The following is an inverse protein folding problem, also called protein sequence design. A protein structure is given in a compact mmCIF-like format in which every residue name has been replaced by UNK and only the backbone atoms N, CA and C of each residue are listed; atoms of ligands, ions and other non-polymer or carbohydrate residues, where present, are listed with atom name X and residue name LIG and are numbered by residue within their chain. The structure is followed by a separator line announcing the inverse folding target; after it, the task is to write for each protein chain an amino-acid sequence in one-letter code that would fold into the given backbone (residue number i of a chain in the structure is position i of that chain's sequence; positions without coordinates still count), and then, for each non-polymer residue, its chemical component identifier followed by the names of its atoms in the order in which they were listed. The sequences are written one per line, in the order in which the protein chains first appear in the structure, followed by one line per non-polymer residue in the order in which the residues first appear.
data_IF_838782618790
#
_entry.id   IF_838782618790
#
_cell.length_a   1.000
_cell.length_b   1.000
_cell.length_c   1.000
_cell.angle_alpha   90.00
_cell.angle_beta   90.00
_cell.angle_gamma   90.00
#
_symmetry.space_group_name_H-M   'P 1'
#
loop_
_entity.id
_entity.type
_entity.pdbx_description
1 polymer ?
#
# COMPACT_ATOMS: atom_id res chain seq x y z
N UNK A 1 5.92 -27.67 -18.99
CA UNK A 1 5.02 -26.60 -18.76
C UNK A 1 6.07 -25.52 -19.41
N UNK A 2 5.19 -24.67 -20.36
CA UNK A 2 6.10 -23.37 -20.86
C UNK A 2 6.91 -22.64 -20.33
N UNK A 3 8.22 -22.36 -20.78
CA UNK A 3 8.66 -21.50 -19.69
C UNK A 3 8.40 -19.94 -19.39
N UNK A 4 7.34 -19.52 -20.66
CA UNK A 4 6.97 -18.01 -20.56
C UNK A 4 6.46 -18.06 -19.10
N UNK A 5 5.17 -19.28 -18.99
CA UNK A 5 3.99 -19.31 -18.22
C UNK A 5 5.18 -19.23 -16.21
N UNK A 6 6.25 -19.79 -16.67
CA UNK A 6 7.11 -20.05 -15.02
C UNK A 6 7.46 -18.87 -15.03
N UNK A 7 7.96 -17.70 -16.01
CA UNK A 7 8.30 -16.94 -15.73
C UNK A 7 7.16 -15.61 -15.22
N UNK A 8 6.16 -15.78 -15.46
CA UNK A 8 4.94 -15.19 -15.06
C UNK A 8 4.75 -15.42 -13.68
N UNK A 9 4.93 -16.81 -13.60
CA UNK A 9 4.09 -17.47 -11.97
C UNK A 9 5.64 -17.11 -10.68
N UNK A 10 6.70 -17.16 -11.39
CA UNK A 10 8.15 -16.91 -10.80
C UNK A 10 7.80 -15.11 -9.95
N UNK A 11 7.76 -14.43 -11.21
CA UNK A 11 7.74 -12.57 -11.11
C UNK A 11 6.35 -12.26 -10.29
N UNK A 12 5.04 -13.01 -10.43
CA UNK A 12 3.94 -12.68 -9.71
C UNK A 12 3.98 -13.17 -8.12
N UNK A 13 4.97 -14.28 -7.69
CA UNK A 13 4.95 -14.99 -6.50
C UNK A 13 6.08 -13.80 -6.21
N UNK A 14 7.43 -13.75 -6.55
CA UNK A 14 8.51 -12.28 -5.95
C UNK A 14 7.80 -10.82 -5.63
N UNK A 15 7.10 -10.21 -6.63
CA UNK A 15 6.29 -9.56 -6.21
C UNK A 15 5.22 -9.12 -4.97
N UNK A 16 4.00 -10.09 -5.57
CA UNK A 16 2.91 -10.60 -4.70
C UNK A 16 3.60 -11.12 -2.97
N UNK A 17 4.72 -11.83 -3.24
CA UNK A 17 5.14 -12.46 -1.79
C UNK A 17 6.15 -11.54 -1.56
N UNK A 18 6.52 -10.27 -1.63
CA UNK A 18 7.34 -9.62 -1.01
C UNK A 18 6.42 -8.17 -0.42
N UNK A 19 5.25 -8.01 -1.28
CA UNK A 19 4.29 -7.01 -0.64
C UNK A 19 3.54 -7.53 0.44
N UNK A 20 3.12 -8.86 0.19
CA UNK A 20 2.32 -9.37 1.57
C UNK A 20 3.24 -9.75 2.84
N UNK A 21 4.54 -10.08 2.96
CA UNK A 21 5.55 -10.04 3.34
C UNK A 21 5.66 -8.76 4.02
N UNK A 22 5.94 -7.45 3.40
CA UNK A 22 6.42 -6.52 3.90
C UNK A 22 4.60 -5.65 4.60
N UNK A 23 3.51 -5.91 4.18
CA UNK A 23 2.39 -5.38 4.71
C UNK A 23 1.99 -6.29 6.02
N UNK A 24 2.01 -7.49 6.36
CA UNK A 24 1.49 -8.33 7.15
C UNK A 24 1.86 -9.09 8.06
N UNK A 25 3.54 -9.14 7.53
CA UNK A 25 4.43 -9.57 8.97
C UNK A 25 5.35 -8.18 9.06
N UNK A 26 5.49 -7.21 8.48
CA UNK A 26 6.53 -6.07 8.67
C UNK A 26 5.27 -4.61 9.07
N UNK A 27 4.41 -4.90 8.95
CA UNK A 27 3.43 -4.01 9.18
C UNK A 27 3.65 -2.97 8.42
N UNK A 28 4.14 -2.66 7.42
CA UNK A 28 4.67 -1.14 6.64
C UNK A 28 3.84 -0.90 5.98
N UNK A 29 3.70 0.44 5.82
CA UNK A 29 2.50 0.95 5.13
C UNK A 29 3.55 2.43 4.83
N UNK A 30 3.29 3.04 3.47
CA UNK A 30 3.44 4.34 2.79
C UNK A 30 3.49 5.45 3.83
N UNK A 31 2.41 5.35 4.34
CA UNK A 31 3.28 6.98 6.13
C UNK A 31 4.31 6.56 6.87
N UNK A 32 4.81 5.05 6.85
CA UNK A 32 5.74 5.01 7.78
C UNK A 32 5.96 4.71 8.97
N UNK A 33 4.65 5.28 9.42
CA UNK A 33 4.37 5.53 10.69
C UNK A 33 3.96 4.42 11.30
N UNK A 34 4.36 4.41 13.05
CA UNK A 34 3.46 3.16 13.79
C UNK A 34 3.45 3.52 15.57
N UNK A 35 2.64 3.05 16.15
CA UNK A 35 2.60 3.36 17.24
C UNK A 35 2.27 2.71 18.46
N UNK A 36 3.20 2.60 19.60
CA UNK A 36 2.22 1.82 20.96
C UNK A 36 1.99 3.07 21.67
N UNK A 37 1.06 2.56 22.70
CA UNK A 37 0.44 2.87 23.94
C UNK A 37 0.73 1.99 25.23
N UNK A 38 1.45 2.82 26.04
CA UNK A 38 1.95 2.11 27.37
C UNK A 38 1.43 2.98 28.70
N UNK A 39 0.00 2.89 29.23
CA UNK A 39 -0.50 4.17 29.94
C UNK A 39 -1.30 5.05 29.19
N UNK A 40 -0.65 6.10 29.30
CA UNK A 40 -0.62 7.76 28.92
C UNK A 40 0.56 7.82 28.40
N UNK A 41 1.42 7.17 27.94
CA UNK A 41 2.56 7.52 26.96
C UNK A 41 2.29 6.68 25.75
N UNK A 42 2.29 7.71 24.56
CA UNK A 42 2.38 7.54 23.25
C UNK A 42 3.74 6.84 22.61
N UNK A 43 4.21 5.67 22.31
CA UNK A 43 5.24 6.16 21.76
C UNK A 43 5.15 5.93 20.04
N UNK A 44 5.18 7.11 19.48
CA UNK A 44 5.34 7.13 17.47
C UNK A 44 6.91 6.56 17.43
N UNK A 45 6.63 5.87 16.17
CA UNK A 45 7.89 4.96 15.49
C UNK A 45 7.45 5.09 14.35
N UNK A 46 9.01 5.79 13.36
CA UNK A 46 8.73 6.12 12.47
C UNK A 46 9.62 5.25 11.57
N UNK A 47 9.28 4.05 10.96
CA UNK A 47 10.05 2.36 10.07
C UNK A 47 10.15 3.46 8.83
N UNK A 48 11.13 4.34 8.58
CA UNK A 48 11.91 4.83 7.62
C UNK A 48 13.28 4.12 7.25
N UNK A 49 13.93 3.97 6.15
CA UNK A 49 14.94 3.49 6.01
C UNK A 49 16.06 4.43 7.45
N UNK A 50 15.98 5.74 7.57
CA UNK A 50 16.50 6.23 8.43
C UNK A 50 16.14 6.82 10.00
N UNK A 51 14.84 5.39 10.25
CA UNK A 51 13.89 5.83 11.59
C UNK A 51 14.53 5.67 12.95
N UNK A 52 14.15 6.95 13.87
CA UNK A 52 14.29 6.92 14.50
C UNK A 52 12.61 6.74 16.10
N UNK A 53 12.75 6.71 16.98
CA UNK A 53 11.34 6.38 17.91
C UNK A 53 11.62 7.66 18.49
N UNK A 54 10.18 8.08 19.08
CA UNK A 54 10.09 9.36 19.96
C UNK A 54 8.58 9.03 21.04
N UNK A 55 8.86 9.21 21.70
CA UNK A 55 8.51 9.10 22.88
C UNK A 55 7.31 10.33 23.79
N UNK A 56 6.00 10.32 23.76
CA UNK A 56 5.22 11.70 24.17
C UNK A 56 4.46 10.91 25.07
N UNK A 57 4.24 11.98 26.44
CA UNK A 57 2.77 11.91 27.07
C UNK A 57 1.73 12.97 26.33
N UNK A 58 0.66 12.07 26.04
CA UNK A 58 -0.51 12.43 25.81
C UNK A 58 -1.95 12.84 26.73
N UNK A 59 -1.66 12.93 27.98
CA UNK A 59 -2.39 12.92 29.09
C UNK A 59 -3.39 14.15 29.19
N UNK A 60 -2.48 15.65 28.44
CA UNK A 60 -3.55 16.40 27.98
C UNK A 60 -3.20 16.21 26.54
N UNK A 61 -3.65 15.58 25.90
CA UNK A 61 -3.71 15.47 24.07
C UNK A 61 -4.48 14.16 24.15
N UNK A 62 -5.29 13.37 25.04
CA UNK A 62 -5.84 12.49 24.33
C UNK A 62 -6.74 12.38 23.11
N UNK A 63 -7.35 13.91 22.65
CA UNK A 63 -8.13 14.41 21.58
C UNK A 63 -7.42 14.35 20.32
N UNK A 64 -5.98 14.30 19.94
CA UNK A 64 -4.92 14.85 19.12
C UNK A 64 -4.61 13.20 18.79
N UNK A 65 -4.02 12.39 20.03
CA UNK A 65 -3.77 11.46 19.65
C UNK A 65 -4.31 10.48 19.40
N UNK A 66 -6.11 10.45 19.38
CA UNK A 66 -7.62 9.98 19.10
C UNK A 66 -7.15 10.03 17.42
N UNK A 67 -7.14 11.40 16.96
CA UNK A 67 -6.95 11.68 15.46
C UNK A 67 -5.91 10.85 14.50
N UNK A 68 -4.71 11.17 15.31
CA UNK A 68 -3.49 10.51 14.62
C UNK A 68 -3.73 8.88 14.69
N UNK A 69 -4.33 8.06 15.82
CA UNK A 69 -5.06 6.85 15.67
C UNK A 69 -6.09 6.25 14.12
N UNK A 70 -6.83 7.46 14.55
CA UNK A 70 -8.09 7.28 13.23
C UNK A 70 -7.31 7.40 11.50
N UNK A 71 -6.59 8.07 11.59
CA UNK A 71 -5.66 8.23 10.24
C UNK A 71 -5.14 7.27 9.93
N UNK A 72 -3.97 6.70 10.97
CA UNK A 72 -3.26 6.00 10.75
C UNK A 72 -3.47 4.66 10.50
N UNK A 73 -5.02 4.23 11.41
CA UNK A 73 -5.17 2.76 10.90
C UNK A 73 -6.07 3.30 9.18
N UNK A 74 -7.11 4.36 8.95
CA UNK A 74 -7.33 4.54 7.37
C UNK A 74 -6.51 4.39 6.55
N UNK A 75 -5.24 4.69 6.64
CA UNK A 75 -4.22 5.02 6.09
C UNK A 75 -3.53 3.29 5.81
N UNK A 76 -3.60 2.83 6.74
CA UNK A 76 -3.05 1.22 6.92
C UNK A 76 -4.86 0.46 5.95
N UNK A 77 -5.53 0.53 6.06
CA UNK A 77 -6.75 -0.25 5.49
C UNK A 77 -6.39 -0.30 4.12
N UNK A 78 -6.55 1.36 3.46
CA UNK A 78 -6.36 2.18 2.56
C UNK A 78 -5.28 0.87 1.78
N UNK A 79 -4.07 1.10 2.28
CA UNK A 79 -2.80 0.09 1.92
C UNK A 79 -2.89 -1.50 1.82
N UNK A 80 -4.06 -1.87 2.77
CA UNK A 80 -4.52 -2.76 2.44
C UNK A 80 -5.31 -3.65 1.30
N UNK A 81 -6.07 -2.54 0.92
CA UNK A 81 -6.57 -2.29 0.02
C UNK A 81 -6.05 -2.42 -1.27
N UNK A 82 -4.85 -1.66 -1.32
CA UNK A 82 -4.05 -1.64 -2.55
C UNK A 82 -3.43 -2.96 -2.77
N UNK A 83 -3.05 -3.54 -1.61
CA UNK A 83 -2.06 -4.59 -2.17
C UNK A 83 -3.52 -6.07 -2.61
N UNK A 84 -4.48 -5.89 -1.88
CA UNK A 84 -5.65 -6.85 -2.60
C UNK A 84 -5.88 -6.18 -4.38
N UNK A 85 -5.96 -5.15 -4.74
CA UNK A 85 -6.57 -4.69 -5.72
C UNK A 85 -4.95 -4.93 -6.94
N UNK A 86 -4.14 -4.83 -6.01
CA UNK A 86 -2.57 -5.38 -6.96
C UNK A 86 -2.77 -6.57 -7.34
N UNK A 87 -3.05 -7.49 -6.33
CA UNK A 87 -2.90 -9.09 -6.08
C UNK A 87 -3.74 -9.10 -7.52
N UNK A 88 -4.86 -8.69 -7.85
CA UNK A 88 -6.23 -9.08 -8.64
C UNK A 88 -5.75 -8.50 -10.36
N UNK A 89 -4.81 -6.92 -9.95
CA UNK A 89 -4.69 -6.30 -11.37
C UNK A 89 -3.26 -7.18 -11.88
N UNK A 90 -2.32 -7.44 -10.63
CA UNK A 90 -0.90 -7.64 -11.75
C UNK A 90 -1.08 -9.07 -12.55
N UNK A 91 -1.50 -10.30 -12.22
CA UNK A 91 -1.37 -11.22 -13.53
C UNK A 91 -2.27 -10.10 -14.85
N UNK A 92 -2.77 -9.64 -14.91
CA UNK A 92 -3.45 -8.80 -16.21
C UNK A 92 -2.16 -8.55 -17.11
N UNK A 93 -1.37 -7.44 -16.20
CA UNK A 93 -0.24 -6.83 -16.20
C UNK A 93 0.81 -7.68 -16.85
N UNK A 94 1.25 -8.55 -15.78
CA UNK A 94 1.94 -9.45 -16.94
C UNK A 94 1.89 -10.14 -17.76
N UNK A 95 0.47 -10.39 -17.81
CA UNK A 95 0.09 -11.45 -18.94
C UNK A 95 0.44 -10.73 -20.35
N UNK A 96 0.69 -9.28 -20.59
CA UNK A 96 0.75 -8.47 -21.27
C UNK A 96 2.35 -8.91 -22.60
N UNK A 97 3.06 -9.37 -21.42
CA UNK A 97 4.37 -9.86 -21.83
C UNK A 97 4.34 -11.42 -22.53
N UNK A 98 3.09 -11.94 -22.06
CA UNK A 98 2.79 -13.30 -23.32
C UNK A 98 1.17 -13.18 -23.85
N UNK A 99 0.91 -12.24 -25.32
CA UNK A 99 0.19 -12.19 -25.57
C UNK A 99 -0.99 -13.68 -26.47
N UNK A 100 -0.33 -14.78 -26.47
CA UNK A 100 -0.73 -16.09 -26.77
C UNK A 100 -1.60 -17.00 -25.38
N UNK A 101 -1.45 -16.14 -24.50
CA UNK A 101 -1.39 -16.88 -23.12
C UNK A 101 -3.00 -15.60 -22.28
N UNK A 102 -2.92 -14.26 -23.12
CA UNK A 102 -3.99 -14.08 -22.67
C UNK A 102 -5.03 -13.84 -22.06
N UNK A 103 -6.25 -13.97 -21.21
CA UNK A 103 -7.78 -13.86 -21.27
C UNK A 103 -7.93 -13.47 -22.56
N UNK A 104 -9.60 -13.99 -23.38
CA UNK A 104 -10.53 -13.18 -24.02
C UNK A 104 -9.17 -13.32 -25.72
N UNK A 105 -8.30 -14.09 -26.17
CA UNK A 105 -7.47 -13.80 -27.19
C UNK A 105 -7.72 -13.80 -28.18
N UNK A 106 -8.98 -14.57 -28.27
CA UNK A 106 -10.41 -14.74 -29.32
C UNK A 106 -11.41 -13.56 -29.87
N UNK A 107 -11.34 -12.91 -28.87
CA UNK A 107 -12.84 -11.72 -28.91
C UNK A 107 -11.68 -9.99 -28.36
N UNK A 108 -10.78 -10.76 -27.74
CA UNK A 108 -9.83 -9.10 -28.07
C UNK A 108 -8.70 -9.08 -28.50
N UNK A 109 -8.41 -8.03 -29.05
CA UNK A 109 -6.93 -7.40 -29.91
C UNK A 109 -6.51 -7.48 -28.53
N UNK A 110 -4.76 -7.37 -28.87
CA UNK A 110 -4.25 -7.25 -28.03
C UNK A 110 -4.02 -5.75 -27.51
N UNK A 111 -4.17 -4.88 -28.58
CA UNK A 111 -4.43 -3.22 -28.40
C UNK A 111 -5.61 -3.12 -27.61
N UNK A 112 -6.91 -3.45 -27.79
CA UNK A 112 -7.93 -3.46 -26.75
C UNK A 112 -7.20 -4.16 -25.37
N UNK A 113 -7.15 -5.25 -25.22
CA UNK A 113 -7.01 -5.68 -24.12
C UNK A 113 -5.39 -4.92 -23.10
N UNK A 114 -4.32 -4.35 -23.89
CA UNK A 114 -3.48 -3.54 -23.34
C UNK A 114 -4.23 -2.47 -22.64
N UNK A 115 -4.94 -1.67 -23.75
CA UNK A 115 -5.93 -0.20 -23.65
C UNK A 115 -6.72 -0.64 -22.28
N UNK A 116 -7.38 -1.79 -22.23
CA UNK A 116 -8.16 -1.84 -21.34
C UNK A 116 -7.14 -2.06 -19.67
N UNK A 117 -5.91 -2.94 -19.89
CA UNK A 117 -5.74 -2.90 -18.24
C UNK A 117 -4.78 -1.72 -18.40
N UNK A 118 -4.57 -0.74 -19.12
CA UNK A 118 -3.95 0.88 -18.81
C UNK A 118 -4.98 1.38 -18.04
N UNK A 119 -5.79 1.76 -18.72
CA UNK A 119 -7.08 2.26 -18.29
C UNK A 119 -7.89 2.02 -17.09
N UNK A 120 -7.93 0.79 -16.37
CA UNK A 120 -7.93 0.28 -15.14
C UNK A 120 -6.38 0.60 -14.38
N UNK A 121 -5.52 0.63 -14.73
CA UNK A 121 -4.47 0.70 -13.69
C UNK A 121 -4.28 2.63 -13.78
N UNK A 122 -4.56 3.61 -14.51
CA UNK A 122 -4.34 5.01 -14.57
C UNK A 122 -5.70 5.23 -13.68
N UNK A 123 -6.66 4.86 -14.03
CA UNK A 123 -8.22 5.11 -13.04
C UNK A 123 -7.96 4.74 -11.68
N UNK A 124 -7.29 3.77 -11.31
CA UNK A 124 -7.00 3.31 -9.85
C UNK A 124 -5.60 4.44 -9.51
N UNK A 125 -4.81 4.55 -9.68
CA UNK A 125 -3.41 5.49 -9.90
C UNK A 125 -3.97 6.40 -9.60
N UNK A 126 -4.62 7.30 -10.24
CA UNK A 126 -5.23 8.32 -10.41
C UNK A 126 -6.01 8.34 -8.60
N UNK A 127 -6.90 7.21 -8.48
CA UNK A 127 -7.49 7.72 -6.94
C UNK A 127 -6.63 7.03 -6.32
N UNK A 128 -5.65 6.51 -6.07
CA UNK A 128 -4.61 5.70 -4.53
C UNK A 128 -3.65 6.85 -4.70
N UNK A 129 -2.79 7.33 -5.12
CA UNK A 129 -2.43 7.81 -5.02
C UNK A 129 -2.56 9.34 -3.92
N UNK A 130 -3.41 10.45 -4.55
CA UNK A 130 -3.76 11.68 -4.41
C UNK A 130 -4.33 11.46 -2.59
N UNK A 131 -4.80 10.11 -2.57
CA UNK A 131 -5.41 9.50 -1.11
C UNK A 131 -4.27 9.46 -0.54
N UNK A 132 -3.35 8.47 -0.31
CA UNK A 132 -2.10 8.22 0.24
C UNK A 132 -1.54 9.59 0.47
N UNK A 133 -1.41 10.76 -0.25
CA UNK A 133 -0.95 11.81 0.18
C UNK A 133 -1.38 12.84 0.95
N UNK A 134 -2.74 12.61 0.88
CA UNK A 134 -3.54 13.20 1.82
C UNK A 134 -3.46 12.79 2.92
N UNK A 135 -3.45 11.67 3.10
CA UNK A 135 -3.19 10.75 4.70
C UNK A 135 -2.27 10.79 5.16
N UNK A 136 -0.61 11.07 4.82
CA UNK A 136 0.19 11.04 4.92
C UNK A 136 0.27 12.26 5.16
N UNK A 137 -0.45 13.25 4.21
CA UNK A 137 0.35 14.57 5.24
C UNK A 137 -0.82 14.56 6.38
N UNK A 138 -1.93 14.34 6.59
CA UNK A 138 -2.76 14.53 7.77
C UNK A 138 -2.13 13.27 9.04
N UNK A 139 -1.42 12.28 8.58
CA UNK A 139 -0.54 11.85 9.66
C UNK A 139 0.57 12.46 10.47
N UNK A 140 1.40 13.53 9.51
CA UNK A 140 2.28 14.08 9.63
C UNK A 140 1.97 15.33 10.63
N UNK A 141 1.02 15.59 10.56
CA UNK A 141 0.69 17.11 11.13
C UNK A 141 -0.11 16.59 12.54
N UNK A 142 -0.47 15.49 12.46
CA UNK A 142 -0.82 15.18 13.77
C UNK A 142 0.38 14.95 14.71
N UNK A 143 1.10 14.07 13.63
CA UNK A 143 2.57 13.76 14.42
C UNK A 143 3.06 15.25 14.83
N UNK A 144 3.60 16.05 14.15
CA UNK A 144 3.68 17.24 14.88
C UNK A 144 3.12 18.17 16.06
N UNK A 145 1.86 18.19 15.87
CA UNK A 145 1.08 18.54 16.88
C UNK A 145 1.31 17.67 18.41
N UNK A 146 1.20 16.13 18.58
CA UNK A 146 1.81 15.42 19.41
C UNK A 146 3.22 15.90 19.98
N UNK A 147 4.32 16.12 19.03
CA UNK A 147 5.90 16.79 19.16
C UNK A 147 5.66 17.73 19.87
N UNK A 148 5.36 18.90 19.40
CA UNK A 148 5.29 20.28 19.76
C UNK A 148 4.84 20.57 21.47
#
# INVERSE_FOLDING_TARGET
MDKKIIGIIIAYTLIMGSLLIATFAGQWTPSGYDYSIEGETLTIEHRSFSGGEKKVNVENRQADALRFYVALSAERQQWRIDVMISALILPFILLLFTPERRPFKEQISLKWYTGIVAAIVIIYLSYTIPLHVSQVNEIQQYVNVLLE
#
